data_IF_600139181219
#
_entry.id   IF_600139181219
#
_cell.length_a   1.000
_cell.length_b   1.000
_cell.length_c   1.000
_cell.angle_alpha   90.00
_cell.angle_beta   90.00
_cell.angle_gamma   90.00
#
_symmetry.space_group_name_H-M   'P 1'
#
loop_
_entity.id
_entity.type
_entity.pdbx_description
1 polymer ?
#
# COMPACT_ATOMS: atom_id res chain seq x y z
N UNK A 1 14.78 -12.83 10.97
CA UNK A 1 14.86 -12.96 9.68
C UNK A 1 13.79 -11.78 9.39
N UNK A 2 13.90 -10.49 8.59
CA UNK A 2 12.39 -9.72 8.48
C UNK A 2 13.24 -9.36 6.75
N UNK A 3 12.96 -10.01 5.99
CA UNK A 3 13.14 -9.18 4.84
C UNK A 3 11.74 -8.59 3.75
N UNK A 4 12.25 -7.50 2.80
CA UNK A 4 11.34 -6.58 2.60
C UNK A 4 10.04 -7.11 2.54
N UNK A 5 8.96 -6.78 3.65
CA UNK A 5 7.79 -6.66 3.29
C UNK A 5 6.97 -6.40 1.84
N UNK A 6 6.51 -7.54 1.27
CA UNK A 6 5.83 -6.96 -0.16
C UNK A 6 4.25 -7.51 0.25
N UNK A 7 3.51 -6.22 0.11
CA UNK A 7 2.32 -6.34 -0.14
C UNK A 7 1.48 -6.94 -1.32
N UNK A 8 0.56 -7.58 -1.81
CA UNK A 8 -0.36 -7.60 -2.80
C UNK A 8 -1.65 -7.18 -2.92
N UNK A 9 -2.41 -7.16 -4.21
CA UNK A 9 -3.79 -6.62 -3.47
C UNK A 9 -4.48 -7.22 -3.58
N UNK A 10 -4.26 -9.01 -3.24
CA UNK A 10 -5.56 -9.37 -2.00
C UNK A 10 -4.90 -9.21 -0.81
N UNK A 11 -4.57 -9.33 -0.08
CA UNK A 11 -3.70 -8.46 0.98
C UNK A 11 -4.00 -7.42 1.53
N UNK A 12 -4.34 -6.54 0.70
CA UNK A 12 -4.73 -4.86 0.49
C UNK A 12 -5.98 -4.65 0.18
N UNK A 13 -7.09 -5.72 -0.33
CA UNK A 13 -8.00 -5.59 -0.53
C UNK A 13 -8.79 -6.21 0.68
N UNK A 14 -8.21 -7.08 1.64
CA UNK A 14 -8.84 -7.58 3.01
C UNK A 14 -8.75 -6.41 3.80
N UNK A 15 -7.82 -5.44 3.90
CA UNK A 15 -7.64 -4.08 4.99
C UNK A 15 -8.87 -3.33 4.62
N UNK A 16 -9.43 -2.49 5.44
CA UNK A 16 -10.43 -1.29 5.21
C UNK A 16 -9.11 0.09 4.68
N UNK A 17 -9.82 0.73 4.15
CA UNK A 17 -9.37 2.38 3.65
C UNK A 17 -8.24 2.77 4.58
N UNK A 18 -8.76 3.15 6.08
CA UNK A 18 -8.16 3.50 6.80
C UNK A 18 -7.00 2.82 7.50
N UNK A 19 -6.64 1.40 7.50
CA UNK A 19 -5.77 0.73 7.65
C UNK A 19 -4.71 0.59 6.17
N UNK A 20 -5.24 0.60 5.13
CA UNK A 20 -3.95 1.04 4.22
C UNK A 20 -3.26 2.31 4.04
N UNK A 21 -3.92 3.63 4.57
CA UNK A 21 -3.84 4.89 4.31
C UNK A 21 -2.50 4.94 5.83
N UNK A 22 -2.72 4.35 6.89
CA UNK A 22 -2.02 3.97 8.07
C UNK A 22 -0.73 3.27 7.88
N UNK A 23 -1.09 2.23 6.97
CA UNK A 23 0.47 1.28 6.64
C UNK A 23 1.16 1.99 5.62
N UNK A 24 0.47 2.70 4.43
CA UNK A 24 1.44 3.58 3.48
C UNK A 24 1.76 4.86 4.33
N UNK A 25 1.07 5.34 4.99
CA UNK A 25 1.86 6.34 5.86
C UNK A 25 3.33 5.94 6.63
N UNK A 26 3.08 5.24 7.38
CA UNK A 26 4.11 4.64 8.14
C UNK A 26 5.21 3.66 7.20
N UNK A 27 4.76 3.88 6.27
CA UNK A 27 6.09 2.93 4.98
C UNK A 27 6.46 4.43 4.07
N UNK A 28 5.83 5.34 4.34
CA UNK A 28 6.25 7.11 3.56
C UNK A 28 5.95 7.20 2.40
N UNK A 29 4.62 6.35 1.89
CA UNK A 29 3.95 6.16 0.76
C UNK A 29 2.83 7.55 1.28
N UNK A 30 2.66 8.34 -0.26
CA UNK A 30 1.53 9.48 0.08
C UNK A 30 0.45 8.73 -0.95
N UNK A 31 -0.43 8.02 -0.14
CA UNK A 31 -2.13 7.69 -0.84
C UNK A 31 -2.53 8.95 -1.31
N UNK A 32 -3.26 9.60 -2.44
CA UNK A 32 -4.17 10.58 -2.82
C UNK A 32 -5.44 10.32 -3.03
N UNK A 33 -5.81 9.11 -3.74
CA UNK A 33 -6.96 8.75 -4.28
C UNK A 33 -7.76 8.31 -3.28
N UNK A 34 -8.74 8.00 -3.45
CA UNK A 34 -10.15 7.78 -2.64
C UNK A 34 -10.60 6.66 -2.64
N UNK A 35 -10.93 6.56 -4.14
CA UNK A 35 -11.89 4.92 -3.88
C UNK A 35 -10.36 3.63 -3.53
N UNK A 36 -11.05 2.40 -2.98
CA UNK A 36 -10.42 1.70 -2.32
C UNK A 36 -9.78 1.04 -3.66
N UNK A 37 -9.88 0.58 -4.74
CA UNK A 37 -9.28 0.02 -5.54
C UNK A 37 -8.30 1.08 -5.98
N UNK A 38 -8.49 2.29 -6.44
CA UNK A 38 -7.17 3.30 -6.43
C UNK A 38 -6.27 3.60 -5.54
N UNK A 39 -6.94 3.73 -4.35
CA UNK A 39 -5.71 3.57 -3.46
C UNK A 39 -5.08 1.99 -3.14
N UNK A 40 -5.51 0.81 -3.74
CA UNK A 40 -4.30 -0.15 -3.96
C UNK A 40 -3.59 -0.33 -4.39
N UNK A 41 -4.08 0.06 -5.96
CA UNK A 41 -3.30 0.67 -6.92
C UNK A 41 -1.94 2.01 -6.71
N UNK A 42 -1.97 2.96 -6.35
CA UNK A 42 -1.12 4.01 -6.10
C UNK A 42 -0.31 3.29 -5.02
N UNK A 43 -0.52 2.26 -3.63
CA UNK A 43 -0.30 1.48 -3.04
C UNK A 43 0.84 0.91 -3.35
N UNK A 44 0.51 -0.40 -4.41
CA UNK A 44 1.42 -0.87 -4.87
C UNK A 44 2.24 -0.36 -5.78
N UNK A 45 2.05 0.39 -6.82
CA UNK A 45 2.97 1.42 -7.89
C UNK A 45 3.79 2.02 -7.07
N UNK A 46 4.19 2.66 -5.28
CA UNK A 46 4.72 3.21 -4.90
C UNK A 46 5.85 2.27 -4.05
N UNK A 47 5.14 0.94 -3.81
CA UNK A 47 5.38 -0.20 -3.45
C UNK A 47 6.88 -0.67 -4.52
N UNK A 48 6.42 -1.19 -5.43
CA UNK A 48 7.45 -1.03 -6.87
C UNK A 48 8.54 -0.38 -6.59
N UNK A 49 8.24 1.02 -6.82
CA UNK A 49 9.28 1.85 -6.84
C UNK A 49 10.10 2.25 -5.72
N UNK A 50 9.77 1.99 -4.70
CA UNK A 50 10.52 1.94 -3.62
C UNK A 50 11.83 0.43 -3.19
N UNK A 51 11.04 -0.41 -4.10
CA UNK A 51 11.73 -1.87 -3.87
C UNK A 51 12.57 -1.59 -5.10
N UNK A 52 12.69 -1.06 -6.10
CA UNK A 52 13.85 -0.66 -7.42
C UNK A 52 15.27 -0.02 -6.75
#
# INVERSE_FOLDING_TARGET
MSGPVVYTAEALNAMTIAEIRALAAGLGYSVTKIRKAEIIAEFLEQQEAKNV
#
